data_IF_529273333002
#
_entry.id   IF_529273333002
#
_cell.length_a   1.000
_cell.length_b   1.000
_cell.length_c   1.000
_cell.angle_alpha   90.00
_cell.angle_beta   90.00
_cell.angle_gamma   90.00
#
_symmetry.space_group_name_H-M   'P 1'
#
loop_
_entity.id
_entity.type
_entity.pdbx_description
1 polymer ?
#
# COMPACT_ATOMS: atom_id res chain seq x y z
N UNK A 1 -18.70 9.70 16.75
CA UNK A 1 -17.13 9.08 15.87
C UNK A 1 -17.28 9.59 14.71
N UNK A 2 -16.07 9.54 14.59
CA UNK A 2 -15.40 10.53 13.72
C UNK A 2 -15.08 9.31 12.21
N UNK A 3 -15.94 10.03 11.46
CA UNK A 3 -16.21 9.18 9.72
C UNK A 3 -14.58 10.05 8.95
N UNK A 4 -14.32 8.91 8.97
CA UNK A 4 -13.18 9.15 7.65
C UNK A 4 -14.07 9.78 6.24
N UNK A 5 -13.51 10.62 6.07
CA UNK A 5 -13.88 11.79 4.69
C UNK A 5 -14.41 10.54 3.58
N UNK A 6 -15.26 10.90 2.88
CA UNK A 6 -15.77 10.13 1.51
C UNK A 6 -15.22 10.89 0.33
N UNK A 7 -14.76 10.96 -0.46
CA UNK A 7 -14.71 11.90 -1.47
C UNK A 7 -14.65 11.27 -2.83
N UNK A 8 -15.75 11.42 -3.56
CA UNK A 8 -15.97 11.19 -5.33
C UNK A 8 -15.07 11.90 -6.48
N UNK A 9 -13.96 11.10 -6.86
CA UNK A 9 -13.41 11.62 -7.91
C UNK A 9 -13.66 11.41 -9.23
N UNK A 10 -15.02 10.79 -9.50
CA UNK A 10 -15.43 11.19 -10.71
C UNK A 10 -15.40 12.25 -11.89
N UNK A 11 -15.87 13.26 -11.01
CA UNK A 11 -15.43 14.76 -11.96
C UNK A 11 -13.90 15.12 -12.46
N UNK A 12 -12.94 15.01 -11.45
CA UNK A 12 -11.56 14.79 -11.38
C UNK A 12 -11.02 14.08 -12.74
N UNK A 13 -11.27 12.56 -12.61
CA UNK A 13 -11.18 11.79 -13.62
C UNK A 13 -11.58 11.72 -14.92
N UNK A 14 -12.75 12.44 -15.75
CA UNK A 14 -13.56 12.90 -16.54
C UNK A 14 -12.99 13.75 -17.20
N UNK A 15 -12.88 15.05 -16.45
CA UNK A 15 -11.84 16.53 -17.00
C UNK A 15 -11.51 17.12 -15.93
N UNK A 16 -9.90 16.91 -15.71
CA UNK A 16 -9.13 17.22 -14.99
C UNK A 16 -8.78 18.52 -14.71
N UNK A 17 -9.52 19.35 -15.67
CA UNK A 17 -9.52 21.12 -16.21
C UNK A 17 -10.85 21.70 -15.64
N UNK A 18 -11.77 20.91 -15.18
CA UNK A 18 -12.54 21.44 -15.13
C UNK A 18 -12.84 22.15 -13.90
N UNK A 19 -13.71 23.19 -13.59
CA UNK A 19 -13.64 24.04 -11.77
C UNK A 19 -14.16 22.75 -10.92
N UNK A 20 -15.05 21.99 -10.93
CA UNK A 20 -15.37 20.48 -10.16
C UNK A 20 -14.21 20.09 -9.91
N UNK A 21 -13.31 19.93 -10.70
CA UNK A 21 -11.99 19.11 -10.24
C UNK A 21 -11.03 19.81 -9.59
N UNK A 22 -10.90 20.94 -9.52
CA UNK A 22 -10.22 21.67 -8.45
C UNK A 22 -11.19 21.72 -6.90
N UNK A 23 -12.13 21.49 -7.31
CA UNK A 23 -12.61 21.28 -5.66
C UNK A 23 -12.49 20.07 -4.84
N UNK A 24 -12.93 18.78 -6.11
CA UNK A 24 -12.38 17.35 -5.75
C UNK A 24 -10.93 17.70 -5.07
N UNK A 25 -10.08 18.43 -5.45
CA UNK A 25 -8.36 17.83 -5.67
C UNK A 25 -7.88 18.74 -4.14
N UNK A 26 -8.70 20.04 -3.81
CA UNK A 26 -8.53 20.37 -2.34
C UNK A 26 -9.06 19.79 -1.21
N UNK A 27 -10.41 18.58 -1.70
CA UNK A 27 -11.22 18.14 -0.98
C UNK A 27 -10.08 16.72 -0.60
N UNK A 28 -9.63 16.02 -1.38
CA UNK A 28 -8.66 15.34 -0.92
C UNK A 28 -7.47 15.78 -0.83
N UNK A 29 -6.60 16.51 -0.79
CA UNK A 29 -5.55 17.29 0.21
C UNK A 29 -6.05 17.36 1.57
N UNK A 30 -7.43 18.43 1.77
CA UNK A 30 -7.77 19.04 3.13
C UNK A 30 -7.57 17.14 3.62
N UNK A 31 -8.20 15.95 3.05
CA UNK A 31 -8.61 14.62 3.88
C UNK A 31 -6.87 14.26 4.53
N UNK A 32 -6.30 14.56 3.35
CA UNK A 32 -5.20 14.05 3.87
C UNK A 32 -4.16 14.61 4.27
N UNK A 33 -4.06 16.20 4.46
CA UNK A 33 -3.47 17.12 5.76
C UNK A 33 -4.12 16.56 7.37
N UNK A 34 -5.77 16.68 7.05
CA UNK A 34 -6.51 16.43 8.10
C UNK A 34 -6.27 15.29 8.96
N UNK A 35 -6.51 13.79 8.57
CA UNK A 35 -6.28 12.88 8.75
C UNK A 35 -5.12 12.06 7.90
N UNK A 36 -5.23 11.60 6.61
CA UNK A 36 -3.92 11.07 5.60
C UNK A 36 -4.51 10.00 5.06
N UNK A 37 -6.19 9.74 5.73
CA UNK A 37 -7.22 8.54 5.28
C UNK A 37 -8.03 9.28 4.83
N UNK A 38 -9.04 8.38 3.15
CA UNK A 38 -10.14 8.88 2.98
C UNK A 38 -10.82 7.67 2.16
N UNK A 39 -11.86 7.32 1.75
CA UNK A 39 -12.57 6.75 1.24
C UNK A 39 -12.37 7.31 -0.33
N UNK A 40 -12.50 6.75 -1.58
CA UNK A 40 -12.38 7.24 -3.10
C UNK A 40 -13.18 6.39 -3.30
N UNK A 41 -14.05 6.85 -3.89
CA UNK A 41 -15.62 6.64 -4.53
C UNK A 41 -14.87 7.38 -6.19
N UNK A 42 -15.75 6.91 -7.44
CA UNK A 42 -15.97 7.31 -8.49
C UNK A 42 -14.87 7.00 -9.16
N UNK A 43 -13.64 5.77 -8.55
CA UNK A 43 -12.59 5.78 -9.40
C UNK A 43 -12.62 5.18 -10.61
N UNK A 44 -13.35 4.27 -10.78
CA UNK A 44 -13.27 4.21 -12.55
C UNK A 44 -12.79 2.27 -12.40
N UNK A 45 -12.42 1.40 -10.87
CA UNK A 45 -12.47 0.26 -10.90
C UNK A 45 -13.59 -0.56 -11.65
N UNK A 46 -13.38 -1.39 -12.42
CA UNK A 46 -14.27 -2.24 -12.38
C UNK A 46 -15.09 -2.87 -11.40
N UNK A 47 -16.01 -3.19 -11.04
CA UNK A 47 -16.97 -3.45 -9.48
C UNK A 47 -16.54 -4.95 -9.59
N UNK A 48 -16.61 -5.48 -10.93
CA UNK A 48 -17.13 -7.19 -10.58
C UNK A 48 -15.39 -7.31 -10.43
N UNK A 49 -14.44 -6.49 -11.10
CA UNK A 49 -12.95 -7.45 -10.23
C UNK A 49 -12.89 -7.53 -8.76
N UNK A 50 -13.40 -6.35 -8.00
CA UNK A 50 -13.43 -6.20 -6.80
C UNK A 50 -14.45 -7.56 -5.89
N UNK A 51 -15.14 -7.81 -6.84
CA UNK A 51 -16.13 -9.10 -6.06
C UNK A 51 -15.10 -10.82 -6.67
N UNK A 52 -14.72 -10.54 -7.36
CA UNK A 52 -14.15 -11.83 -8.12
C UNK A 52 -12.76 -12.17 -7.70
N UNK A 53 -12.20 -10.95 -7.16
CA UNK A 53 -10.74 -10.52 -5.94
C UNK A 53 -10.79 -11.47 -5.36
N UNK A 54 -11.75 -10.82 -4.12
CA UNK A 54 -12.12 -11.55 -3.44
C UNK A 54 -12.69 -13.28 -2.82
N UNK A 55 -13.42 -13.95 -4.29
CA UNK A 55 -13.75 -14.95 -4.21
C UNK A 55 -12.92 -16.02 -4.29
N UNK A 56 -12.19 -15.08 -5.51
CA UNK A 56 -10.34 -15.89 -5.38
C UNK A 56 -9.63 -16.03 -4.45
N UNK A 57 -9.39 -15.11 -3.31
CA UNK A 57 -8.72 -14.78 -1.98
C UNK A 57 -9.38 -15.98 -1.35
N UNK A 58 -10.43 -16.06 -1.17
CA UNK A 58 -11.25 -17.60 -0.35
C UNK A 58 -10.86 -18.57 -1.16
N UNK A 59 -10.87 -18.93 -2.34
CA UNK A 59 -10.31 -19.84 -3.00
C UNK A 59 -9.38 -20.15 -2.76
N UNK A 60 -8.29 -19.51 -2.53
CA UNK A 60 -6.66 -19.60 -2.37
C UNK A 60 -6.40 -19.93 -1.10
N UNK A 61 -7.68 -19.17 0.71
CA UNK A 61 -6.54 -19.48 1.66
C UNK A 61 -7.61 -20.81 1.64
N UNK A 62 -8.14 -21.07 1.23
CA UNK A 62 -8.84 -22.48 1.40
C UNK A 62 -8.06 -23.90 0.67
N UNK A 63 -6.97 -23.22 -0.48
CA UNK A 63 -6.19 -24.52 -0.35
C UNK A 63 -5.46 -24.70 0.49
N UNK A 64 -5.41 -26.52 0.25
CA UNK A 64 -4.11 -26.79 1.28
C UNK A 64 -2.90 -26.21 2.03
N UNK A 65 -2.98 -26.21 3.24
CA UNK A 65 -1.33 -25.66 3.70
C UNK A 65 -0.27 -25.60 3.15
N UNK A 66 0.32 -27.01 2.54
CA UNK A 66 0.97 -27.56 1.83
C UNK A 66 1.19 -26.48 0.41
N UNK A 67 0.56 -26.22 -0.32
CA UNK A 67 -0.02 -26.08 -1.93
C UNK A 67 0.19 -24.08 -1.65
N UNK A 68 -0.16 -23.93 -0.62
CA UNK A 68 0.01 -22.50 0.01
C UNK A 68 1.49 -22.11 -0.02
N UNK A 69 2.14 -22.84 1.07
CA UNK A 69 3.69 -22.92 1.84
C UNK A 69 4.89 -23.31 0.39
N UNK A 70 4.00 -23.84 -0.73
CA UNK A 70 5.00 -23.98 -1.97
C UNK A 70 5.26 -22.86 -2.47
N UNK A 71 4.44 -22.14 -2.77
CA UNK A 71 4.23 -20.08 -2.87
C UNK A 71 4.75 -19.40 -2.10
N UNK A 72 6.04 -20.34 -0.46
CA UNK A 72 6.72 -19.18 0.12
C UNK A 72 7.61 -18.23 -0.78
N UNK A 73 7.72 -16.95 0.39
CA UNK A 73 7.81 -15.76 -0.40
C UNK A 73 9.31 -15.89 -0.15
N UNK A 74 9.83 -16.92 1.12
CA UNK A 74 11.40 -17.12 0.66
C UNK A 74 11.57 -17.58 -0.52
N UNK A 75 11.16 -18.50 -1.48
CA UNK A 75 11.31 -18.74 -2.73
C UNK A 75 11.69 -17.83 -3.80
N UNK A 76 11.12 -16.50 -3.62
CA UNK A 76 11.52 -15.33 -4.65
C UNK A 76 12.69 -14.29 -4.13
N UNK A 77 13.47 -13.86 -4.25
CA UNK A 77 14.24 -12.65 -4.15
C UNK A 77 13.69 -11.13 -4.43
N UNK A 78 12.59 -11.62 -5.11
CA UNK A 78 11.48 -10.37 -5.28
C UNK A 78 10.87 -10.08 -4.15
N UNK A 79 10.79 -10.66 -3.39
CA UNK A 79 9.50 -11.00 -1.79
C UNK A 79 7.80 -11.23 -2.99
N UNK A 80 7.80 -11.90 -3.48
CA UNK A 80 6.47 -12.25 -3.68
C UNK A 80 6.13 -13.49 -3.17
N UNK A 81 5.03 -14.24 -2.49
CA UNK A 81 4.51 -15.36 -2.22
C UNK A 81 4.15 -15.41 -1.26
N UNK A 82 3.50 -16.41 -0.78
CA UNK A 82 2.70 -16.57 0.69
C UNK A 82 3.48 -16.29 2.09
N UNK A 83 3.22 -15.74 2.87
CA UNK A 83 3.94 -15.55 4.14
C UNK A 83 2.75 -16.71 4.91
N UNK A 84 3.61 -17.51 5.98
CA UNK A 84 2.44 -18.09 6.82
C UNK A 84 1.74 -17.03 8.10
N UNK A 85 0.21 -17.89 8.65
CA UNK A 85 0.40 -17.18 9.44
C UNK A 85 1.19 -17.17 10.84
N UNK A 86 1.42 -15.36 11.38
CA UNK A 86 2.07 -14.98 12.47
C UNK A 86 3.34 -14.83 11.92
N UNK A 87 4.01 -15.10 10.86
CA UNK A 87 5.07 -14.73 10.51
C UNK A 87 5.81 -13.72 10.58
N UNK A 88 5.04 -12.70 10.14
CA UNK A 88 5.35 -11.17 10.24
C UNK A 88 5.03 -10.74 11.25
N UNK A 89 5.67 -10.08 11.57
CA UNK A 89 5.72 -9.03 12.75
C UNK A 89 6.06 -7.60 13.10
N UNK A 90 5.07 -6.85 13.86
CA UNK A 90 5.03 -5.26 13.94
C UNK A 90 5.43 -4.97 15.71
N UNK A 91 6.33 -3.78 15.08
CA UNK A 91 6.80 -3.91 16.66
C UNK A 91 7.29 -4.56 17.63
N UNK A 92 7.82 -5.94 17.03
CA UNK A 92 8.06 -6.97 18.28
C UNK A 92 7.40 -7.67 18.43
N UNK A 93 6.16 -7.74 17.93
CA UNK A 93 4.91 -8.59 18.56
C UNK A 93 4.20 -9.37 16.93
N UNK A 94 3.75 -10.85 16.70
CA UNK A 94 3.62 -11.59 16.06
C UNK A 94 2.23 -11.01 15.40
N UNK A 95 1.83 -10.56 14.16
CA UNK A 95 0.90 -10.03 13.87
C UNK A 95 0.18 -11.62 13.21
N UNK A 96 -1.20 -11.37 13.08
CA UNK A 96 -2.33 -12.93 13.36
C UNK A 96 -2.89 -12.43 11.82
N UNK A 97 -2.36 -12.94 11.13
CA UNK A 97 -2.53 -12.56 9.34
C UNK A 97 -1.71 -13.27 8.83
N UNK A 98 -2.10 -13.97 7.82
CA UNK A 98 -1.26 -15.23 6.57
C UNK A 98 -1.93 -13.89 5.23
N UNK A 99 -0.71 -13.93 4.46
CA UNK A 99 -0.74 -13.26 3.06
C UNK A 99 -0.40 -13.88 2.10
N UNK A 100 -0.49 -13.64 0.65
CA UNK A 100 0.39 -13.27 -0.35
C UNK A 100 0.64 -12.20 -1.24
N UNK A 101 1.75 -12.23 -1.51
CA UNK A 101 2.19 -11.02 -1.95
C UNK A 101 2.25 -11.29 -3.60
N UNK A 102 1.75 -10.09 -4.21
CA UNK A 102 2.40 -9.60 -5.78
C UNK A 102 2.84 -8.14 -6.28
N UNK A 103 3.05 -8.35 -7.32
CA UNK A 103 3.79 -7.39 -7.88
C UNK A 103 3.40 -7.08 -9.18
N UNK A 104 4.16 -6.40 -9.83
CA UNK A 104 4.56 -6.28 -11.40
C UNK A 104 5.19 -7.17 -11.69
N UNK A 105 4.54 -8.32 -12.90
CA UNK A 105 4.90 -9.45 -13.88
C UNK A 105 5.99 -8.86 -14.61
N UNK A 106 7.55 -8.96 -13.84
CA UNK A 106 8.50 -9.22 -14.82
C UNK A 106 9.03 -10.19 -14.25
N UNK A 107 10.51 -10.40 -15.48
CA UNK A 107 11.38 -11.29 -15.60
C UNK A 107 12.60 -11.20 -14.27
N UNK A 108 13.15 -12.20 -13.78
CA UNK A 108 13.91 -11.77 -12.91
C UNK A 108 15.25 -11.40 -13.82
N UNK A 109 15.96 -10.67 -12.84
CA UNK A 109 17.09 -10.20 -13.71
C UNK A 109 17.74 -10.99 -13.77
N UNK A 110 18.93 -10.80 -15.03
CA UNK A 110 19.69 -11.80 -15.24
C UNK A 110 20.57 -11.67 -14.97
N UNK A 111 21.76 -10.67 -14.10
CA UNK A 111 22.68 -10.60 -13.62
C UNK A 111 21.93 -9.34 -12.55
N UNK A 112 23.09 -9.94 -11.17
CA UNK A 112 22.72 -8.92 -10.12
C UNK A 112 24.07 -8.03 -10.01
N UNK A 113 24.69 -7.41 -11.27
CA UNK A 113 25.56 -6.39 -11.39
C UNK A 113 25.29 -5.15 -11.85
N UNK A 114 24.75 -4.01 -10.48
CA UNK A 114 24.24 -2.92 -10.71
C UNK A 114 24.01 -3.02 -8.70
N UNK A 115 22.76 -2.00 -8.58
CA UNK A 115 21.98 -1.61 -7.57
C UNK A 115 21.70 -3.00 -7.08
N UNK A 116 21.91 -2.97 -5.37
CA UNK A 116 21.23 -4.45 -5.01
C UNK A 116 20.16 -4.38 -4.93
N UNK A 117 19.10 -3.09 -4.75
CA UNK A 117 17.48 -3.24 -5.00
C UNK A 117 16.86 -3.81 -6.15
N UNK A 118 17.74 -4.12 -7.34
CA UNK A 118 17.53 -4.85 -8.89
C UNK A 118 17.02 -6.06 -8.52
N UNK A 119 17.65 -7.02 -7.30
CA UNK A 119 16.70 -8.33 -6.79
C UNK A 119 14.75 -7.84 -6.87
N UNK A 120 14.67 -6.85 -5.93
CA UNK A 120 13.40 -6.65 -5.97
C UNK A 120 12.60 -6.91 -7.08
N UNK A 121 12.89 -7.20 -7.84
CA UNK A 121 12.38 -7.39 -9.16
C UNK A 121 11.99 -8.52 -9.81
N UNK A 122 10.96 -8.89 -10.08
CA UNK A 122 11.24 -10.94 -10.70
C UNK A 122 9.89 -10.95 -10.89
N UNK A 123 9.04 -12.54 -10.95
CA UNK A 123 8.34 -12.95 -11.23
C UNK A 123 7.37 -13.06 -10.21
N UNK A 124 6.17 -13.10 -10.21
CA UNK A 124 5.23 -13.66 -9.03
C UNK A 124 4.85 -15.37 -8.56
N UNK A 125 4.82 -15.73 -7.95
CA UNK A 125 4.16 -17.12 -7.54
C UNK A 125 2.64 -17.31 -7.73
N UNK A 126 2.42 -18.32 -8.82
CA UNK A 126 0.97 -17.82 -9.25
C UNK A 126 0.37 -19.14 -8.47
N UNK A 127 -0.68 -19.70 -8.07
CA UNK A 127 -0.77 -20.90 -7.65
C UNK A 127 -1.47 -21.95 -8.78
N UNK A 128 -0.65 -23.11 -9.13
CA UNK A 128 -1.86 -23.60 -10.07
C UNK A 128 -3.06 -24.30 -10.40
N UNK A 129 -3.14 -24.42 -8.67
CA UNK A 129 -4.57 -24.57 -8.56
C UNK A 129 -5.85 -23.72 -9.02
N UNK A 130 -5.26 -22.31 -9.34
CA UNK A 130 -6.36 -21.31 -9.56
C UNK A 130 -5.81 -20.65 -11.04
N UNK A 131 -6.05 -21.18 -11.82
CA UNK A 131 -5.21 -20.44 -13.01
C UNK A 131 -5.76 -18.79 -13.36
N UNK A 132 -7.22 -18.55 -13.28
CA UNK A 132 -7.59 -17.73 -12.67
C UNK A 132 -6.92 -15.99 -12.08
N UNK A 133 -6.37 -16.52 -10.70
CA UNK A 133 -5.96 -15.08 -10.28
C UNK A 133 -4.98 -14.59 -10.74
N UNK A 134 -4.19 -15.31 -11.65
CA UNK A 134 -3.13 -14.38 -12.59
C UNK A 134 -3.68 -13.65 -13.31
N UNK A 135 -4.75 -13.30 -14.62
CA UNK A 135 -5.25 -12.66 -15.47
C UNK A 135 -6.22 -11.54 -14.77
N UNK A 136 -6.54 -12.04 -13.28
CA UNK A 136 -7.57 -11.03 -12.52
C UNK A 136 -6.85 -10.11 -11.81
N UNK A 137 -5.91 -10.55 -11.18
CA UNK A 137 -5.12 -10.04 -10.28
C UNK A 137 -4.59 -8.74 -11.17
N UNK A 138 -3.37 -8.90 -12.80
CA UNK A 138 -2.88 -8.25 -13.39
C UNK A 138 -4.17 -7.15 -13.59
N UNK A 139 -5.14 -7.61 -14.31
CA UNK A 139 -6.25 -6.97 -14.66
C UNK A 139 -6.24 -5.34 -14.07
N UNK A 140 -6.70 -6.29 -12.76
CA UNK A 140 -7.02 -5.11 -11.43
C UNK A 140 -5.81 -4.33 -11.09
N UNK A 141 -4.64 -4.68 -11.18
CA UNK A 141 -3.49 -4.21 -10.86
C UNK A 141 -3.08 -2.91 -11.86
N UNK A 142 -3.63 -3.39 -13.04
CA UNK A 142 -3.37 -2.39 -13.81
C UNK A 142 -4.34 -1.21 -13.99
N UNK A 143 -5.45 -1.50 -13.75
CA UNK A 143 -6.97 -0.41 -13.23
C UNK A 143 -6.58 0.59 -11.87
N UNK A 144 -6.00 -0.27 -11.01
CA UNK A 144 -5.04 0.18 -9.71
C UNK A 144 -3.82 1.34 -9.91
N UNK A 145 -3.31 0.65 -10.73
CA UNK A 145 -2.21 2.18 -11.21
C UNK A 145 -2.90 2.74 -11.87
N UNK A 146 -3.67 3.01 -12.80
CA UNK A 146 -4.22 4.10 -13.80
C UNK A 146 -5.24 5.01 -12.46
N UNK A 147 -5.82 4.73 -11.03
CA UNK A 147 -6.85 5.26 -10.01
C UNK A 147 -5.06 5.88 -9.34
N UNK A 148 -4.24 4.58 -8.91
CA UNK A 148 -3.37 5.42 -8.30
C UNK A 148 -2.23 7.21 -9.39
N UNK A 149 -2.44 6.94 -9.97
CA UNK A 149 -1.36 7.97 -11.01
C UNK A 149 -2.53 8.78 -10.75
N UNK A 150 -4.10 8.88 -11.10
CA UNK A 150 -4.96 9.76 -10.98
C UNK A 150 -4.82 10.80 -9.70
N UNK A 151 -5.23 9.89 -8.90
CA UNK A 151 -4.88 10.20 -7.42
C UNK A 151 -4.02 10.83 -7.09
N UNK A 152 -2.41 10.72 -7.41
CA UNK A 152 -1.14 11.25 -7.17
C UNK A 152 -0.95 12.94 -7.97
N UNK A 153 -1.80 12.91 -8.93
CA UNK A 153 -2.31 13.92 -9.85
C UNK A 153 -3.55 15.02 -9.39
N UNK A 154 -4.27 14.35 -9.17
CA UNK A 154 -5.25 15.21 -7.98
C UNK A 154 -4.60 15.88 -6.98
N UNK A 155 -4.08 15.39 -6.15
CA UNK A 155 -2.76 15.91 -5.04
C UNK A 155 -2.18 16.97 -5.16
N UNK A 156 -0.97 16.84 -6.61
CA UNK A 156 -0.20 17.68 -7.15
C UNK A 156 -0.82 19.04 -7.16
N UNK A 157 -2.20 18.75 -8.18
CA UNK A 157 -3.33 19.81 -8.22
C UNK A 157 -3.69 20.68 -7.30
N UNK A 158 -4.28 19.90 -6.17
CA UNK A 158 -4.56 20.36 -4.94
C UNK A 158 -3.84 21.13 -4.19
N UNK A 159 -2.48 20.28 -4.10
CA UNK A 159 -1.62 21.39 -3.75
C UNK A 159 -0.70 22.58 -4.49
N UNK A 160 -1.38 23.06 -5.51
CA UNK A 160 -1.12 24.04 -6.87
C UNK A 160 0.04 23.51 -7.24
N UNK A 161 0.15 22.49 -7.40
CA UNK A 161 1.36 21.99 -8.13
C UNK A 161 1.37 21.39 -9.75
N UNK A 162 2.27 21.52 -11.10
CA UNK A 162 2.07 20.78 -12.14
C UNK A 162 1.05 19.47 -11.74
N UNK A 163 -0.17 19.30 -12.71
CA UNK A 163 -0.50 17.85 -12.46
C UNK A 163 0.15 16.56 -12.12
N UNK A 164 1.30 16.87 -13.55
CA UNK A 164 2.26 15.55 -13.76
C UNK A 164 3.43 15.45 -12.91
N UNK A 165 3.56 16.65 -11.33
CA UNK A 165 4.50 17.13 -10.34
C UNK A 165 5.65 15.74 -10.27
N UNK A 166 4.69 14.59 -10.10
CA UNK A 166 5.51 13.27 -9.56
C UNK A 166 5.46 12.63 -10.35
N UNK A 167 4.84 12.65 -11.97
CA UNK A 167 4.78 11.55 -12.96
C UNK A 167 6.50 10.56 -13.36
N UNK A 168 6.79 11.75 -13.08
CA UNK A 168 8.36 11.11 -13.35
C UNK A 168 9.20 9.86 -12.79
N UNK A 169 8.47 9.81 -11.52
CA UNK A 169 9.03 8.90 -10.68
C UNK A 169 7.98 7.52 -10.86
N UNK A 170 7.06 7.63 -11.39
CA UNK A 170 6.09 6.40 -11.61
C UNK A 170 5.95 6.18 -13.13
N UNK A 171 5.94 6.88 -14.02
CA UNK A 171 6.26 6.30 -15.27
C UNK A 171 7.20 5.75 -16.00
N UNK A 172 7.53 5.27 -17.06
CA UNK A 172 6.21 4.57 -17.59
C UNK A 172 5.31 3.26 -16.65
N UNK A 173 6.12 2.84 -15.81
CA UNK A 173 5.79 1.81 -14.59
C UNK A 173 5.95 1.61 -13.58
N UNK A 174 4.95 2.04 -12.44
CA UNK A 174 5.03 2.09 -10.96
C UNK A 174 5.59 0.89 -10.23
N UNK A 175 7.04 0.45 -9.69
CA UNK A 175 6.80 -0.45 -8.78
C UNK A 175 5.91 -0.55 -7.40
N UNK A 176 5.05 -1.37 -8.18
CA UNK A 176 3.66 -1.74 -7.01
C UNK A 176 3.97 -2.86 -6.41
N UNK A 177 2.75 -2.86 -5.09
CA UNK A 177 2.85 -4.30 -4.32
C UNK A 177 1.50 -4.53 -3.69
N UNK A 178 1.58 -5.59 -4.07
CA UNK A 178 -0.27 -6.09 -3.38
C UNK A 178 0.16 -7.32 -2.28
N UNK A 179 -0.64 -6.80 -1.23
CA UNK A 179 -0.97 -7.62 0.01
C UNK A 179 -2.37 -8.31 -0.19
N UNK A 180 -2.62 -9.59 -0.77
CA UNK A 180 -4.36 -10.19 -0.45
C UNK A 180 -3.69 -10.47 1.30
N UNK A 181 -4.40 -10.15 2.32
CA UNK A 181 -4.17 -10.81 3.30
C UNK A 181 -5.53 -11.32 4.35
N UNK A 182 -5.63 -12.62 4.89
CA UNK A 182 -6.35 -12.99 5.47
C UNK A 182 -5.85 -13.43 6.99
N UNK A 183 -7.19 -12.46 7.93
CA UNK A 183 -7.10 -12.60 8.85
C UNK A 183 -7.81 -13.45 9.77
N UNK A 184 -7.64 -14.80 10.16
CA UNK A 184 -8.27 -15.89 10.84
C UNK A 184 -8.74 -15.28 11.84
N UNK A 185 -10.34 -15.45 12.82
CA UNK A 185 -10.35 -15.44 13.75
C UNK A 185 -9.36 -15.94 14.66
N UNK A 186 -9.46 -15.51 15.84
CA UNK A 186 -8.44 -15.29 16.88
C UNK A 186 -9.01 -15.45 18.24
N UNK A 187 -7.73 -17.24 18.62
CA UNK A 187 -8.26 -17.67 19.93
C UNK A 187 -8.51 -16.33 20.83
N UNK A 188 -9.39 -16.64 22.25
CA UNK A 188 -9.94 -15.68 23.39
C UNK A 188 -8.70 -15.20 23.61
N UNK A 189 -7.70 -15.92 24.00
CA UNK A 189 -6.59 -15.58 24.80
C UNK A 189 -5.31 -15.22 23.70
N UNK A 190 -5.57 -15.03 22.44
CA UNK A 190 -4.39 -14.67 21.73
C UNK A 190 -4.48 -12.33 21.45
N UNK A 191 -3.39 -12.42 21.45
CA UNK A 191 -3.14 -11.08 20.82
C UNK A 191 -3.86 -10.23 20.40
N UNK A 192 -4.96 -9.20 20.01
CA UNK A 192 -6.05 -8.71 19.62
C UNK A 192 -4.75 -8.00 17.90
N UNK A 193 -4.04 -8.32 18.10
CA UNK A 193 -2.87 -7.68 17.10
C UNK A 193 -3.35 -8.38 15.59
N UNK A 194 -3.48 -8.06 14.51
CA UNK A 194 -4.15 -8.16 13.32
C UNK A 194 -2.54 -7.88 12.31
N UNK A 195 -2.41 -6.45 12.65
CA UNK A 195 -1.31 -6.06 12.71
C UNK A 195 -1.09 -4.62 13.33
N UNK A 196 0.12 -4.66 14.14
CA UNK A 196 0.34 -3.54 14.54
C UNK A 196 0.56 -2.34 14.37
N UNK A 197 0.44 -1.32 15.25
CA UNK A 197 0.58 0.17 14.71
C UNK A 197 1.37 0.67 14.17
N UNK A 198 1.48 1.05 12.69
CA UNK A 198 2.75 1.90 11.81
C UNK A 198 2.37 2.98 10.84
N UNK A 199 3.17 2.71 9.85
CA UNK A 199 3.05 4.16 9.06
C UNK A 199 3.14 3.15 7.75
N UNK A 200 2.64 3.30 6.67
CA UNK A 200 3.49 2.89 5.67
C UNK A 200 4.16 3.71 4.96
N UNK A 201 5.36 2.96 4.46
CA UNK A 201 6.69 3.74 4.18
C UNK A 201 6.71 4.38 2.94
N UNK A 202 5.67 3.62 1.81
CA UNK A 202 5.31 4.10 0.40
C UNK A 202 4.90 5.72 -0.12
N UNK A 203 4.28 5.69 -0.66
CA UNK A 203 3.21 7.37 -1.26
C UNK A 203 2.06 6.93 -0.81
N UNK A 204 1.29 5.85 -2.11
CA UNK A 204 0.02 6.06 -1.89
C UNK A 204 -0.71 4.38 -1.49
N UNK A 205 -1.47 4.46 -0.61
CA UNK A 205 -1.91 3.01 -0.29
C UNK A 205 -3.21 3.06 -0.66
N UNK A 206 -4.12 1.80 -1.34
CA UNK A 206 -5.49 1.69 -1.51
C UNK A 206 -5.56 0.41 -1.26
N UNK A 207 -7.09 0.17 -0.34
CA UNK A 207 -7.18 -0.74 0.56
C UNK A 207 -8.13 -1.50 0.69
N UNK A 208 -8.80 -2.42 -0.31
CA UNK A 208 -10.13 -3.31 -0.39
C UNK A 208 -10.51 -4.10 0.46
N UNK A 209 -11.59 -3.95 1.42
CA UNK A 209 -11.76 -4.96 2.51
C UNK A 209 -13.14 -5.43 2.38
N UNK A 210 -13.35 -6.90 3.26
CA UNK A 210 -15.05 -7.42 3.28
C UNK A 210 -15.91 -6.61 4.48
N UNK A 211 -14.77 -7.01 5.41
CA UNK A 211 -15.46 -6.73 6.88
C UNK A 211 -14.55 -5.68 7.66
N UNK A 212 -15.00 -4.83 8.57
CA UNK A 212 -13.94 -3.59 9.69
C UNK A 212 -13.24 -4.08 10.34
N UNK A 213 -11.83 -4.10 11.07
CA UNK A 213 -11.01 -4.00 11.53
C UNK A 213 -9.63 -3.38 11.73
N UNK A 214 -9.86 -2.74 10.00
CA UNK A 214 -8.91 -1.38 10.41
C UNK A 214 -8.73 -0.38 11.03
N UNK A 215 -8.03 0.36 11.76
CA UNK A 215 -8.37 1.41 12.72
C UNK A 215 -6.94 2.30 12.24
N UNK A 216 -7.89 3.73 12.48
CA UNK A 216 -6.70 5.02 12.10
C UNK A 216 -6.69 5.22 12.96
N UNK A 217 -5.47 6.13 13.00
CA UNK A 217 -5.25 7.11 14.83
C UNK A 217 -5.18 8.49 14.27
N UNK A 218 -6.17 9.26 15.33
CA UNK A 218 -6.45 10.89 15.37
C UNK A 218 -6.05 11.13 16.55
N UNK A 219 -6.26 12.26 16.70
CA UNK A 219 -6.16 13.03 18.12
C UNK A 219 -7.18 12.54 18.89
N UNK A 220 -8.08 12.21 18.45
CA UNK A 220 -9.19 11.59 19.66
C UNK A 220 -8.73 9.85 20.12
N UNK A 221 -7.79 9.51 19.45
CA UNK A 221 -7.75 7.98 19.42
C UNK A 221 -7.97 7.09 18.25
N UNK A 222 -7.90 5.93 18.19
CA UNK A 222 -8.07 5.63 16.96
C UNK A 222 -9.45 5.00 16.84
N UNK A 223 -10.04 5.26 15.46
CA UNK A 223 -11.36 5.60 15.16
C UNK A 223 -11.30 4.10 13.84
N UNK A 224 -12.70 3.35 13.74
CA UNK A 224 -12.39 2.24 12.94
C UNK A 224 -12.98 2.84 11.71
N UNK A 225 -12.29 2.11 10.80
CA UNK A 225 -12.49 2.66 9.06
C UNK A 225 -13.81 1.35 8.34
N UNK A 226 -14.78 1.08 8.57
CA UNK A 226 -15.30 -0.29 7.95
C UNK A 226 -15.31 -0.14 6.49
N UNK A 227 -15.60 -1.30 5.59
CA UNK A 227 -16.02 -1.22 4.57
C UNK A 227 -17.09 -0.10 3.62
N UNK A 228 -16.81 0.28 2.72
CA UNK A 228 -17.22 0.91 2.09
C UNK A 228 -17.56 0.63 0.87
N UNK A 229 -18.94 0.11 0.63
CA UNK A 229 -19.16 -0.30 -1.01
C UNK A 229 -19.08 0.28 -2.43
N UNK A 230 -18.40 0.33 -3.10
CA UNK A 230 -17.80 0.94 -4.21
C UNK A 230 -16.80 2.06 -3.96
N UNK A 231 -15.48 1.54 -2.69
CA UNK A 231 -14.87 2.65 -2.18
C UNK A 231 -13.88 2.00 -1.98
N UNK A 232 -12.75 2.59 -1.69
CA UNK A 232 -10.95 2.00 -1.38
C UNK A 232 -11.04 2.94 -0.31
N UNK A 233 -10.55 2.81 0.49
CA UNK A 233 -9.44 3.24 1.43
C UNK A 233 -8.66 3.65 1.11
N UNK A 234 -7.62 5.29 0.82
CA UNK A 234 -6.92 5.70 0.42
C UNK A 234 -6.20 6.31 1.78
N UNK A 235 -4.76 5.62 1.82
CA UNK A 235 -4.52 6.59 2.61
C UNK A 235 -2.56 6.88 2.36
N UNK A 236 -1.60 7.46 3.13
CA UNK A 236 -0.43 7.98 2.44
C UNK A 236 0.21 7.61 3.54
N UNK A 237 1.52 7.22 2.52
CA UNK A 237 3.24 6.73 2.88
C UNK A 237 3.88 8.21 3.44
N UNK A 238 5.03 7.41 3.86
CA UNK A 238 6.04 8.56 4.55
C UNK A 238 6.81 9.15 3.16
N UNK A 239 7.11 8.85 2.21
CA UNK A 239 7.61 9.51 1.58
C UNK A 239 6.64 11.30 0.91
N UNK A 240 5.44 10.57 0.68
CA UNK A 240 4.30 11.58 0.48
C UNK A 240 4.85 12.96 1.49
N UNK A 241 4.67 12.18 2.73
CA UNK A 241 5.20 13.61 3.74
C UNK A 241 6.27 13.87 3.98
N UNK A 242 7.49 13.55 3.48
CA UNK A 242 8.55 14.01 3.60
C UNK A 242 8.66 15.17 2.09
N UNK A 243 8.06 14.62 1.10
CA UNK A 243 8.07 15.51 0.00
C UNK A 243 7.34 16.43 0.50
N UNK A 244 6.11 16.41 1.04
CA UNK A 244 5.55 17.50 1.08
C UNK A 244 5.92 18.34 2.18
N UNK A 245 7.02 18.29 2.84
CA UNK A 245 7.32 18.51 4.33
C UNK A 245 6.74 18.62 5.65
N UNK A 246 5.94 17.30 5.49
CA UNK A 246 4.72 17.27 6.65
C UNK A 246 3.31 17.43 6.14
N UNK A 247 2.86 18.07 5.22
CA UNK A 247 2.02 19.10 5.28
C UNK A 247 0.94 17.89 4.76
N UNK A 248 1.00 17.16 4.18
CA UNK A 248 0.40 15.42 4.22
C UNK A 248 0.76 14.91 4.83
N UNK A 249 0.19 13.82 5.50
CA UNK A 249 0.57 12.73 6.61
C UNK A 249 0.27 11.69 6.38
N UNK A 250 1.06 10.95 6.71
CA UNK A 250 1.43 9.63 6.70
C UNK A 250 0.84 8.71 8.54
N UNK A 251 -0.39 8.39 8.37
CA UNK A 251 -1.14 8.78 10.01
C UNK A 251 -0.55 7.25 10.38
N UNK A 252 -0.75 6.95 11.75
CA UNK A 252 -0.74 5.85 11.95
C UNK A 252 -1.76 5.20 11.92
N UNK A 253 -1.71 3.83 11.72
CA UNK A 253 -2.42 2.91 11.72
C UNK A 253 -2.49 1.44 11.93
N UNK A 254 -3.27 0.25 12.41
CA UNK A 254 -3.37 -0.94 12.81
C UNK A 254 -4.44 -1.42 11.90
N UNK A 255 -4.84 -3.06 12.37
CA UNK A 255 -5.69 -3.90 12.27
C UNK A 255 -5.92 -4.73 13.36
N UNK A 256 -7.01 -4.79 13.95
CA UNK A 256 -7.64 -5.34 15.00
C UNK A 256 -7.71 -6.83 14.65
N UNK A 257 -7.59 -8.11 15.09
CA UNK A 257 -7.55 -9.75 14.52
C UNK A 257 -9.39 -9.59 14.82
N UNK A 258 -10.01 -10.08 13.59
CA UNK A 258 -11.30 -10.69 14.21
C UNK A 258 -11.61 -11.67 15.48
N UNK A 259 -12.75 -11.69 15.83
CA UNK A 259 -13.11 -12.71 17.17
C UNK A 259 -14.02 -14.01 16.16
N UNK A 260 -14.93 -13.32 15.52
CA UNK A 260 -15.94 -14.55 15.01
C UNK A 260 -15.41 -15.63 13.74
N UNK A 261 -15.59 -14.46 12.94
CA UNK A 261 -15.50 -14.71 11.21
C UNK A 261 -14.07 -14.40 10.91
N UNK A 262 -13.50 -14.90 9.36
CA UNK A 262 -12.22 -14.36 9.05
C UNK A 262 -12.73 -13.08 8.39
N UNK A 263 -11.41 -12.34 8.32
CA UNK A 263 -11.42 -11.03 7.61
C UNK A 263 -10.47 -11.06 6.30
N UNK A 264 -10.61 -10.73 5.33
CA UNK A 264 -10.23 -10.29 4.19
C UNK A 264 -9.83 -8.85 3.75
N UNK A 265 -8.52 -8.54 3.36
CA UNK A 265 -8.04 -7.05 2.72
C UNK A 265 -7.43 -7.55 1.33
N UNK A 266 -7.32 -6.65 0.51
CA UNK A 266 -6.18 -6.56 -0.41
C UNK A 266 -5.65 -5.35 -0.08
N UNK A 267 -4.64 -4.88 -0.23
CA UNK A 267 -3.66 -3.59 -0.23
C UNK A 267 -3.09 -3.50 -1.35
N UNK A 268 -3.08 -2.02 -2.04
CA UNK A 268 -2.35 -2.18 -3.17
C UNK A 268 -2.04 -0.71 -2.66
N UNK A 269 -0.02 -1.26 -3.18
CA UNK A 269 0.56 0.02 -2.88
C UNK A 269 1.15 0.63 -4.50
N UNK A 270 1.03 1.46 -4.62
CA UNK A 270 1.48 2.56 -5.24
C UNK A 270 2.70 3.33 -5.32
N UNK A 271 3.58 2.95 -5.43
CA UNK A 271 5.10 3.45 -5.22
C UNK A 271 5.94 3.82 -6.28
N UNK A 272 6.87 4.66 -6.20
CA UNK A 272 7.86 5.20 -7.09
C UNK A 272 8.69 3.97 -7.96
N UNK A 273 9.07 4.16 -8.98
CA UNK A 273 10.12 3.41 -9.56
C UNK A 273 11.41 2.76 -8.55
N UNK A 274 11.93 1.78 -8.32
CA UNK A 274 13.15 1.91 -7.61
C UNK A 274 14.19 2.53 -7.75
N UNK A 275 14.27 3.02 -9.37
CA UNK A 275 15.48 4.28 -9.46
C UNK A 275 15.20 5.34 -8.92
N UNK A 276 14.09 5.49 -8.79
CA UNK A 276 13.01 7.12 -8.76
C UNK A 276 13.93 7.97 -6.88
N UNK A 277 13.78 8.99 -7.92
CA UNK A 277 14.59 9.82 -6.26
C UNK A 277 13.20 10.76 -5.89
N UNK A 278 13.03 10.56 -5.00
CA UNK A 278 11.53 10.97 -4.64
C UNK A 278 11.76 12.34 -3.91
N UNK A 279 11.72 13.31 -4.88
CA UNK A 279 12.07 15.21 -4.20
C UNK A 279 11.31 15.38 -3.61
N UNK A 280 11.37 16.31 -2.34
CA UNK A 280 10.43 17.56 -1.89
C UNK A 280 10.13 18.40 -2.84
N UNK A 281 8.70 18.88 -2.72
CA UNK A 281 7.83 20.20 -3.71
C UNK A 281 8.06 21.03 -2.60
N UNK A 282 7.91 22.44 -3.21
CA UNK A 282 7.95 24.16 -2.77
C UNK A 282 6.36 24.02 -2.48
N UNK A 283 6.26 24.30 -1.71
CA UNK A 283 4.27 24.49 -0.78
C UNK A 283 4.72 25.69 -0.99
N UNK A 284 3.40 26.53 -1.78
CA UNK A 284 3.03 27.93 -2.00
C UNK A 284 2.59 28.15 -0.23
N UNK A 285 2.85 29.66 0.19
CA UNK A 285 3.48 30.14 1.50
C UNK A 285 2.13 30.06 2.83
N UNK A 286 1.07 29.47 2.04
CA UNK A 286 -0.03 29.51 2.84
C UNK A 286 -0.54 27.90 3.22
N UNK A 287 0.10 27.13 2.36
CA UNK A 287 0.36 25.32 2.78
C UNK A 287 1.70 25.50 3.63
N UNK A 288 2.42 25.49 3.10
CA UNK A 288 3.94 25.62 3.90
C UNK A 288 3.52 25.95 5.43
N UNK A 289 3.29 27.25 5.89
CA UNK A 289 2.62 27.54 7.37
C UNK A 289 2.43 26.66 8.01
N UNK A 290 1.99 25.52 7.64
CA UNK A 290 1.11 24.58 7.97
C UNK A 290 2.03 23.25 8.45
N UNK A 291 3.03 23.00 7.81
CA UNK A 291 3.83 22.07 7.06
C UNK A 291 4.16 21.58 8.32
N UNK A 292 4.47 20.30 9.51
CA UNK A 292 5.32 20.65 10.99
C UNK A 292 6.79 20.32 10.86
N UNK A 293 6.59 19.49 9.54
CA UNK A 293 8.62 18.83 9.18
C UNK A 293 7.70 17.79 8.93
N UNK A 294 8.59 17.15 7.69
CA UNK A 294 8.32 16.04 7.29
C UNK A 294 9.02 14.59 7.71
N UNK A 295 10.01 15.04 8.48
CA UNK A 295 10.98 14.02 9.17
C UNK A 295 9.78 13.51 10.74
N UNK A 296 10.00 12.23 10.64
CA UNK A 296 9.14 11.46 11.85
C UNK A 296 10.41 11.31 12.98
N UNK A 297 10.42 11.85 14.22
CA UNK A 297 11.53 12.08 14.98
C UNK A 297 11.09 10.80 15.91
N UNK A 298 10.78 9.40 15.32
CA UNK A 298 10.90 8.07 15.86
C UNK A 298 12.01 7.48 15.12
N UNK A 299 12.30 8.00 14.14
CA UNK A 299 13.14 6.67 12.78
C UNK A 299 14.54 7.73 12.64
N UNK A 300 15.58 6.89 13.20
CA UNK A 300 16.58 7.15 13.51
C UNK A 300 17.26 6.42 11.81
N UNK A 301 16.42 6.59 10.69
CA UNK A 301 16.82 5.85 9.82
C UNK A 301 16.98 7.08 8.80
N UNK A 302 18.21 7.03 7.86
CA UNK A 302 18.24 7.88 6.76
C UNK A 302 17.82 7.63 6.01
N UNK A 303 16.73 8.07 5.15
CA UNK A 303 15.96 7.69 4.07
C UNK A 303 17.16 7.87 3.23
N UNK A 304 17.39 7.06 2.09
CA UNK A 304 18.15 6.76 0.55
C UNK A 304 17.26 7.91 -0.12
N UNK A 305 17.74 8.77 -0.64
CA UNK A 305 17.31 9.65 -2.17
C UNK A 305 17.07 8.64 -2.84
N UNK A 306 17.09 7.58 -3.17
CA UNK A 306 16.13 6.28 -4.39
C UNK A 306 15.85 5.71 -3.38
N UNK A 307 14.12 5.39 -4.55
CA UNK A 307 13.53 4.78 -3.55
C UNK A 307 13.72 3.34 -3.38
N UNK A 308 14.46 2.68 -4.30
CA UNK A 308 15.10 1.02 -4.18
C UNK A 308 15.86 0.67 -3.14
N UNK A 309 16.90 1.89 -2.60
CA UNK A 309 17.41 1.28 -1.31
C UNK A 309 16.41 1.20 0.05
N UNK A 310 15.82 1.98 -0.14
CA UNK A 310 14.79 1.89 1.17
C UNK A 310 13.77 1.59 1.00
N UNK A 311 13.29 0.39 0.31
CA UNK A 311 12.74 -0.55 0.21
C UNK A 311 13.29 -1.84 0.08
N UNK A 312 14.40 -1.95 -0.15
CA UNK A 312 15.36 -2.80 -0.64
C UNK A 312 15.65 -3.06 1.19
N UNK A 313 16.25 -2.17 2.05
CA UNK A 313 16.30 -2.29 3.33
C UNK A 313 15.54 -2.39 4.39
N UNK A 314 14.07 -1.87 4.06
CA UNK A 314 12.59 -2.76 5.02
C UNK A 314 12.11 -3.74 4.66
N UNK A 315 12.23 -4.32 3.12
CA UNK A 315 12.58 -6.05 3.27
C UNK A 315 13.21 -6.59 3.52
N UNK A 316 14.55 -6.57 3.53
CA UNK A 316 15.64 -6.98 4.52
C UNK A 316 15.00 -7.64 5.73
N UNK A 317 14.98 -6.48 6.59
CA UNK A 317 14.77 -6.14 8.09
C UNK A 317 12.82 -7.17 8.10
N UNK A 318 12.33 -7.05 6.99
CA UNK A 318 10.95 -7.43 7.64
C UNK A 318 10.44 -8.62 7.73
N UNK A 319 11.54 -9.48 5.96
CA UNK A 319 11.81 -11.05 5.48
C UNK A 319 12.92 -11.39 5.80
N UNK A 320 13.90 -11.61 7.31
CA UNK A 320 14.95 -12.09 6.90
C UNK A 320 15.36 -13.34 6.52
N UNK A 321 14.28 -14.01 6.88
CA UNK A 321 14.54 -15.84 5.85
C UNK A 321 14.63 -15.26 4.53
N UNK A 322 13.93 -14.52 3.76
CA UNK A 322 14.57 -14.04 2.49
C UNK A 322 16.03 -13.40 2.19
N UNK A 323 16.05 -12.15 3.48
CA UNK A 323 17.57 -12.01 3.54
C UNK A 323 18.65 -12.93 3.27
N UNK A 324 18.18 -13.77 4.34
CA UNK A 324 19.57 -14.72 4.54
C UNK A 324 19.33 -15.63 3.16
N UNK A 325 18.40 -15.94 2.50
CA UNK A 325 18.61 -16.80 1.03
C UNK A 325 19.23 -16.08 -0.39
N UNK A 326 18.84 -15.21 -0.09
CA UNK A 326 18.68 -14.16 -1.63
C UNK A 326 19.83 -12.71 -1.60
N UNK A 327 20.06 -12.38 -0.28
CA UNK A 327 20.28 -11.70 0.26
C UNK A 327 21.71 -11.47 0.95
N UNK A 328 22.23 -12.76 1.33
CA UNK A 328 23.59 -12.99 2.08
C UNK A 328 24.83 -12.19 2.24
N UNK A 329 25.17 -11.50 0.93
CA UNK A 329 26.26 -10.72 0.65
C UNK A 329 25.98 -9.44 1.05
N UNK A 330 24.70 -9.07 1.17
CA UNK A 330 24.23 -7.42 2.28
C UNK A 330 24.03 -7.63 3.73
N UNK A 331 23.69 -8.24 4.47
CA UNK A 331 23.69 -8.92 5.45
C UNK A 331 24.75 -9.04 6.22
#
# INVERSE_FOLDING_TARGET
MANLPVIDISTYRQNPHSEGSLTVAEALVAACHNVGFAYITGHGVDPALHQRLFELADSFFDLPLPQRQALAIANSAAFRGYTTLGDERTNGTSDWREQIDFGPEQPAPKTFDGAPWLRLRGPNQWPAALPDLKPTMLTWMDQMNTLGLTALRALAFGLRQPEDRFDHAFLPEADTHVKVINYPPRPDDATEQGVGTHHDTGVLTFIAQDSGGLQVSTVDGFVDAPPLEDGYIMNLGEMLQRSTNGYLRATPHRVVSPIDAARKSIAFFFNPRYESVFEAIELPPDLARHAPGGEHQMIDDEIHAVFGDNNLRTRLRSHPDVAARHYADLI
#
